data_IF_057597884734
#
_entry.id   IF_057597884734
#
_cell.length_a   1.000
_cell.length_b   1.000
_cell.length_c   1.000
_cell.angle_alpha   90.00
_cell.angle_beta   90.00
_cell.angle_gamma   90.00
#
_symmetry.space_group_name_H-M   'P 1'
#
loop_
_entity.id
_entity.type
_entity.pdbx_description
1 polymer ?
#
# COMPACT_ATOMS: atom_id res chain seq x y z
N UNK A 1 -14.97 22.04 -4.66
CA UNK A 1 -13.65 21.08 -4.70
C UNK A 1 -13.57 21.34 -3.34
N UNK A 2 -13.08 19.93 -2.63
CA UNK A 2 -12.22 20.28 -1.52
C UNK A 2 -10.63 20.56 -1.47
N UNK A 3 -10.23 21.94 -0.54
CA UNK A 3 -9.09 22.31 -0.88
C UNK A 3 -8.08 21.12 -0.24
N UNK A 4 -7.26 20.65 -1.23
CA UNK A 4 -6.21 19.88 -0.60
C UNK A 4 -5.28 20.61 -0.13
N UNK A 5 -4.68 19.81 1.29
CA UNK A 5 -3.57 20.64 1.86
C UNK A 5 -1.92 19.48 1.68
N UNK A 6 -0.80 20.20 1.27
CA UNK A 6 0.46 19.27 0.86
C UNK A 6 1.26 20.05 2.07
N UNK A 7 2.24 18.73 2.27
CA UNK A 7 3.19 18.71 3.07
C UNK A 7 4.44 18.62 2.98
N UNK A 8 5.56 19.01 3.52
CA UNK A 8 6.50 17.93 2.69
C UNK A 8 7.48 17.71 4.30
N UNK A 9 7.81 16.68 4.17
CA UNK A 9 8.91 16.20 4.85
C UNK A 9 10.02 15.77 4.46
N UNK A 10 11.44 16.52 5.02
CA UNK A 10 12.54 16.65 4.41
C UNK A 10 13.47 16.20 5.78
N UNK A 11 14.48 15.14 5.40
CA UNK A 11 15.92 15.00 6.39
C UNK A 11 17.15 16.24 5.74
N UNK A 12 17.84 15.78 6.38
CA UNK A 12 19.38 17.10 6.46
C UNK A 12 20.13 15.91 5.02
N UNK A 13 19.97 14.75 4.61
CA UNK A 13 20.46 14.24 3.67
C UNK A 13 19.90 14.39 2.46
N UNK A 14 18.87 15.35 2.25
CA UNK A 14 18.21 15.91 1.24
C UNK A 14 16.79 15.36 0.60
N UNK A 15 16.56 14.26 1.36
CA UNK A 15 15.32 13.23 0.98
C UNK A 15 14.14 14.11 0.92
N UNK A 16 13.06 14.16 0.05
CA UNK A 16 11.92 14.82 0.28
C UNK A 16 10.55 13.95 -0.24
N UNK A 17 10.02 14.08 1.00
CA UNK A 17 8.82 13.46 0.73
C UNK A 17 7.27 14.13 0.93
N UNK A 18 6.43 14.74 -0.09
CA UNK A 18 5.46 15.74 -0.30
C UNK A 18 3.78 14.60 -0.11
N UNK A 19 3.41 15.04 0.91
CA UNK A 19 2.42 14.53 1.69
C UNK A 19 0.80 15.08 1.29
N UNK A 20 -0.18 14.67 1.41
CA UNK A 20 -1.31 15.21 1.28
C UNK A 20 -2.82 14.79 2.10
N UNK A 21 -3.20 15.53 2.64
CA UNK A 21 -4.46 15.16 3.72
C UNK A 21 -5.73 14.63 2.89
N UNK A 22 -5.92 14.13 1.46
CA UNK A 22 -6.20 13.76 0.84
C UNK A 22 -6.20 11.88 0.86
N UNK A 23 -6.65 11.17 1.41
CA UNK A 23 -6.23 9.66 1.26
C UNK A 23 -4.86 9.69 2.28
N UNK A 24 -4.54 11.08 2.91
CA UNK A 24 -3.27 10.32 3.79
C UNK A 24 -2.16 10.06 2.73
N UNK A 25 -1.99 10.91 1.75
CA UNK A 25 -1.46 10.36 0.76
C UNK A 25 -0.07 10.66 0.86
N UNK A 26 0.94 10.07 -0.34
CA UNK A 26 2.21 10.31 -0.61
C UNK A 26 1.99 10.57 -1.90
N UNK A 27 2.54 12.34 -2.31
CA UNK A 27 2.02 12.58 -3.42
C UNK A 27 3.71 12.56 -4.40
N UNK A 28 4.47 12.18 -3.96
CA UNK A 28 6.22 12.60 -4.16
C UNK A 28 6.92 11.65 -3.35
N UNK A 29 8.40 10.57 -3.37
CA UNK A 29 9.49 11.07 -2.73
C UNK A 29 10.38 11.15 -4.01
N UNK A 30 11.39 12.14 -3.47
CA UNK A 30 12.70 12.39 -3.90
C UNK A 30 13.69 12.04 -3.34
N UNK A 31 14.53 11.37 -4.10
CA UNK A 31 15.44 10.75 -2.64
C UNK A 31 17.33 11.42 -3.58
N UNK A 32 18.36 12.53 -3.28
CA UNK A 32 19.42 12.72 -4.02
C UNK A 32 19.89 11.68 -4.43
N UNK A 33 20.59 11.72 -5.68
CA UNK A 33 21.46 10.73 -6.11
C UNK A 33 22.91 11.30 -6.00
N UNK A 34 24.28 11.00 -5.90
CA UNK A 34 25.42 11.12 -5.46
C UNK A 34 25.87 12.39 -5.98
N UNK A 35 25.41 13.12 -6.84
CA UNK A 35 25.75 14.50 -6.80
C UNK A 35 24.60 15.81 -6.62
N UNK A 36 23.55 14.95 -5.88
CA UNK A 36 22.26 15.90 -4.84
C UNK A 36 21.62 16.41 -5.88
N UNK A 37 21.36 15.76 -6.76
CA UNK A 37 19.99 15.51 -7.95
C UNK A 37 19.05 14.72 -7.44
N UNK A 38 17.84 16.10 -6.62
CA UNK A 38 16.75 14.79 -6.81
C UNK A 38 16.57 13.69 -7.80
N UNK A 39 16.42 12.43 -7.66
CA UNK A 39 15.50 11.59 -8.43
C UNK A 39 14.10 11.33 -7.53
N UNK A 40 12.87 11.44 -8.76
CA UNK A 40 11.80 11.35 -8.25
C UNK A 40 11.43 9.70 -8.61
N UNK A 41 11.07 9.34 -7.57
CA UNK A 41 11.63 7.98 -7.63
C UNK A 41 9.41 7.46 -7.47
N UNK A 42 8.42 7.98 -7.01
CA UNK A 42 6.95 7.65 -7.36
C UNK A 42 6.21 8.10 -8.59
N UNK A 43 5.17 7.86 -8.95
CA UNK A 43 4.31 8.13 -10.16
C UNK A 43 2.91 8.40 -9.36
N UNK A 44 2.34 9.86 -9.47
CA UNK A 44 1.05 10.07 -8.98
C UNK A 44 0.68 11.46 -9.80
N UNK A 45 -0.65 11.55 -9.52
CA UNK A 45 -1.52 12.26 -10.16
C UNK A 45 -0.94 14.61 -10.37
N UNK A 46 -1.09 14.74 -11.24
CA UNK A 46 0.05 15.62 -11.54
C UNK A 46 -1.17 16.81 -10.91
N UNK A 47 -2.17 17.32 -10.36
CA UNK A 47 -2.96 18.46 -10.06
C UNK A 47 -4.25 17.84 -8.80
N UNK A 48 -4.88 18.51 -8.57
CA UNK A 48 -5.72 18.54 -7.36
C UNK A 48 -6.93 18.00 -7.81
N UNK A 49 -7.89 18.49 -9.44
CA UNK A 49 -8.48 17.56 -9.79
C UNK A 49 -8.69 16.05 -9.94
N UNK A 50 -7.21 15.60 -10.73
CA UNK A 50 -6.56 14.72 -10.91
C UNK A 50 -6.67 13.07 -9.62
N UNK A 51 -6.50 13.78 -8.87
CA UNK A 51 -5.61 13.84 -6.93
C UNK A 51 -7.15 13.09 -6.50
N UNK A 52 -8.47 14.18 -7.05
CA UNK A 52 -9.41 13.62 -6.21
C UNK A 52 -10.10 12.85 -7.24
N UNK A 53 -10.21 12.77 -8.31
CA UNK A 53 -11.00 11.92 -9.02
C UNK A 53 -9.89 10.68 -9.48
N UNK A 54 -8.83 10.07 -8.93
CA UNK A 54 -8.04 9.28 -9.27
C UNK A 54 -8.55 7.82 -9.01
N UNK A 55 -8.41 6.95 -9.64
CA UNK A 55 -9.05 5.97 -9.95
C UNK A 55 -8.21 5.22 -9.59
N UNK A 56 -6.91 5.03 -9.70
CA UNK A 56 -5.74 4.35 -9.19
C UNK A 56 -4.88 4.42 -7.90
N UNK A 57 -5.90 5.08 -6.61
CA UNK A 57 -5.54 4.90 -5.40
C UNK A 57 -4.40 5.82 -5.33
N UNK A 58 -3.46 6.36 -6.21
CA UNK A 58 -2.02 6.66 -6.00
C UNK A 58 -1.34 7.05 -5.08
N UNK A 59 -0.61 6.36 -4.39
CA UNK A 59 0.13 6.53 -2.92
C UNK A 59 -1.00 7.12 -1.82
N UNK A 60 -2.05 6.38 -2.08
CA UNK A 60 -2.62 6.67 -0.50
C UNK A 60 -2.60 5.40 0.35
N UNK A 61 -3.14 6.03 1.48
CA UNK A 61 -3.50 5.61 2.66
C UNK A 61 -5.01 4.51 2.37
N UNK A 62 -4.62 3.06 2.34
CA UNK A 62 -5.78 2.39 2.13
C UNK A 62 -6.67 1.68 3.39
N UNK A 63 -7.69 2.06 3.12
CA UNK A 63 -9.07 1.37 4.20
C UNK A 63 -10.02 1.40 3.55
N UNK A 64 -11.28 0.75 4.70
CA UNK A 64 -10.95 -0.04 5.87
C UNK A 64 -10.10 -1.23 5.87
N UNK A 65 -10.34 -2.14 4.60
CA UNK A 65 -9.92 -3.05 4.19
C UNK A 65 -9.23 -2.86 3.10
N UNK A 66 -7.92 -2.84 2.59
CA UNK A 66 -6.97 -3.05 1.53
C UNK A 66 -7.61 -4.54 0.93
N UNK A 67 -7.13 -4.19 -0.82
CA UNK A 67 -7.57 -5.61 -1.93
C UNK A 67 -9.01 -5.28 -1.85
N UNK A 68 -9.51 -6.97 -2.59
CA UNK A 68 -10.48 -6.98 -2.45
C UNK A 68 -11.46 -8.02 -0.88
N UNK A 69 -13.04 -7.68 -1.04
CA UNK A 69 -13.81 -8.26 -0.55
C UNK A 69 -14.43 -8.97 -1.64
N UNK A 70 -15.03 -10.00 -1.53
CA UNK A 70 -14.84 -10.80 -2.44
C UNK A 70 -17.05 -10.81 -2.17
N UNK A 71 -17.75 -10.96 -3.22
CA UNK A 71 -19.28 -10.52 -3.68
C UNK A 71 -19.52 -9.28 -2.52
N UNK A 72 -18.55 -8.59 -2.28
CA UNK A 72 -19.21 -7.20 -1.50
C UNK A 72 -19.79 -7.87 -0.06
N UNK A 73 -19.60 -8.82 0.51
CA UNK A 73 -20.23 -9.89 1.75
C UNK A 73 -19.33 -10.69 2.25
N UNK A 74 -19.67 -10.37 4.08
CA UNK A 74 -18.98 -10.85 4.96
C UNK A 74 -19.59 -11.38 6.04
N UNK A 75 -19.27 -12.17 6.94
CA UNK A 75 -20.14 -13.18 8.41
C UNK A 75 -19.11 -12.76 9.24
N UNK A 76 -19.28 -11.86 10.23
CA UNK A 76 -18.56 -11.74 10.99
C UNK A 76 -19.54 -12.05 12.41
N UNK A 77 -19.03 -12.64 13.36
CA UNK A 77 -19.58 -13.25 14.65
C UNK A 77 -21.29 -13.83 14.69
N UNK A 78 -21.18 -14.54 13.30
CA UNK A 78 -22.70 -14.92 13.73
C UNK A 78 -23.33 -14.12 12.39
N UNK A 79 -22.94 -13.26 12.14
CA UNK A 79 -23.97 -11.95 11.34
C UNK A 79 -23.48 -11.62 10.13
N UNK A 80 -24.66 -11.40 8.79
CA UNK A 80 -23.96 -10.95 7.91
C UNK A 80 -23.90 -9.33 7.28
N UNK A 81 -22.84 -8.77 6.88
CA UNK A 81 -22.60 -8.37 6.43
C UNK A 81 -22.61 -7.83 4.99
N UNK A 82 -23.66 -6.91 4.20
CA UNK A 82 -23.07 -5.95 3.16
C UNK A 82 -22.06 -4.70 3.27
N UNK A 83 -21.08 -4.85 2.12
CA UNK A 83 -20.47 -3.25 2.07
C UNK A 83 -20.60 -2.73 1.05
N UNK A 84 -20.18 -2.00 0.14
CA UNK A 84 -20.31 -0.96 -0.61
C UNK A 84 -19.88 -2.05 -2.06
N UNK A 85 -20.28 -2.15 -2.78
CA UNK A 85 -19.45 -2.52 -4.18
C UNK A 85 -18.78 -1.53 -5.43
N UNK A 86 -17.42 -1.82 -5.58
CA UNK A 86 -17.12 -0.48 -6.52
C UNK A 86 -15.87 -1.52 -7.81
N UNK A 87 -15.78 -2.67 -7.29
CA UNK A 87 -15.16 -3.76 -8.74
C UNK A 87 -16.13 -4.70 -8.83
N UNK A 88 -16.63 -4.53 -10.35
CA UNK A 88 -17.75 -5.59 -10.44
C UNK A 88 -19.05 -5.63 -9.43
N UNK A 89 -18.99 -6.95 -8.96
CA UNK A 89 -19.48 -7.45 -7.51
C UNK A 89 -19.01 -7.40 -5.86
N UNK A 90 -17.83 -6.98 -6.45
CA UNK A 90 -16.52 -7.39 -5.72
C UNK A 90 -16.28 -5.37 -5.03
N UNK A 91 -15.92 -5.63 -3.35
CA UNK A 91 -15.46 -4.43 -2.78
C UNK A 91 -14.57 -4.38 -2.80
N UNK A 92 -13.52 -3.05 -3.53
CA UNK A 92 -12.16 -2.96 -3.81
C UNK A 92 -11.66 -1.71 -2.87
N UNK A 93 -10.17 -1.93 -1.87
CA UNK A 93 -9.72 -0.71 -1.04
C UNK A 93 -10.58 0.14 -0.03
N UNK A 94 -11.53 -0.77 0.34
CA UNK A 94 -12.89 -0.33 1.34
C UNK A 94 -13.77 0.42 0.82
N UNK A 95 -14.32 0.42 -0.40
CA UNK A 95 -15.34 0.65 -1.26
C UNK A 95 -15.02 1.75 -1.76
N UNK A 96 -16.68 2.90 -2.75
CA UNK A 96 -16.46 3.88 -3.58
C UNK A 96 -15.89 5.22 -3.16
N UNK A 97 -16.21 4.90 -1.43
CA UNK A 97 -15.87 6.25 -0.91
C UNK A 97 -14.79 5.54 -0.08
N UNK A 98 -14.13 4.75 -0.18
CA UNK A 98 -13.08 4.11 1.49
C UNK A 98 -12.51 5.74 1.67
N UNK A 99 -10.90 5.15 2.58
CA UNK A 99 -10.44 6.12 3.37
C UNK A 99 -9.53 6.81 2.20
N UNK A 100 -9.17 6.35 1.06
CA UNK A 100 -7.93 6.87 -0.14
C UNK A 100 -8.85 7.78 -0.61
N UNK A 101 -10.24 8.20 -0.62
CA UNK A 101 -11.17 9.56 -1.07
C UNK A 101 -11.89 10.04 -0.38
N UNK A 102 -10.89 10.36 1.08
CA UNK A 102 -11.71 10.93 2.39
C UNK A 102 -10.67 11.97 2.54
N UNK A 103 -11.23 13.33 3.38
CA UNK A 103 -9.90 14.69 3.73
C UNK A 103 -9.83 13.48 5.22
N UNK A 104 -8.58 13.68 5.05
CA UNK A 104 -8.12 13.45 7.23
C UNK A 104 -7.32 14.60 7.42
N UNK A 105 -7.63 14.58 9.04
CA UNK A 105 -7.44 15.87 9.50
C UNK A 105 -6.14 15.38 10.42
N UNK A 106 -4.99 16.78 10.09
CA UNK A 106 -3.57 16.41 9.99
C UNK A 106 -3.69 17.18 11.74
N UNK A 107 -2.60 16.20 12.73
CA UNK A 107 -2.17 16.36 13.70
C UNK A 107 -0.78 16.99 13.93
N UNK A 108 -0.84 17.80 14.70
CA UNK A 108 0.56 18.06 15.36
C UNK A 108 1.79 17.78 14.43
N UNK A 109 2.40 19.16 13.91
CA UNK A 109 4.02 18.77 13.01
C UNK A 109 4.87 18.69 14.46
N UNK A 110 5.12 17.77 14.43
CA UNK A 110 6.66 17.64 15.79
C UNK A 110 7.56 18.12 15.25
N UNK A 111 8.19 20.12 14.73
CA UNK A 111 9.19 20.17 13.83
C UNK A 111 10.23 18.97 13.94
N UNK A 112 10.36 18.96 15.50
CA UNK A 112 11.73 18.48 15.81
C UNK A 112 11.76 16.76 15.39
N UNK A 113 10.93 15.76 14.68
CA UNK A 113 10.67 14.78 14.25
C UNK A 113 10.74 14.64 13.06
N UNK A 114 10.57 15.41 12.00
CA UNK A 114 10.11 15.66 10.62
C UNK A 114 9.05 14.30 10.29
N UNK A 115 7.90 14.57 10.95
CA UNK A 115 7.25 13.81 11.08
C UNK A 115 5.19 14.48 11.10
N UNK A 116 4.07 14.08 10.09
CA UNK A 116 3.51 14.09 10.32
C UNK A 116 2.01 12.90 10.25
N UNK A 117 1.31 13.59 11.22
CA UNK A 117 0.14 12.67 11.78
C UNK A 117 -1.28 13.18 11.10
N UNK A 118 -1.90 11.76 10.15
CA UNK A 118 -2.98 11.78 9.47
C UNK A 118 -4.09 10.90 10.35
N UNK A 119 -5.40 11.65 11.12
CA UNK A 119 -6.34 10.87 11.61
C UNK A 119 -7.88 11.08 10.80
N UNK A 120 -8.33 9.82 10.75
CA UNK A 120 -9.57 9.91 10.12
C UNK A 120 -11.07 9.26 11.22
N UNK A 121 -12.04 9.68 11.33
CA UNK A 121 -13.08 9.20 11.31
C UNK A 121 -13.89 8.54 10.69
N UNK A 122 -14.49 7.20 10.61
CA UNK A 122 -15.03 6.53 9.72
C UNK A 122 -16.26 5.95 10.66
N UNK A 123 -17.96 6.55 10.38
CA UNK A 123 -18.74 6.17 11.70
C UNK A 123 -18.85 5.00 11.38
N UNK A 124 -20.25 4.38 12.07
CA UNK A 124 -20.44 3.12 11.89
C UNK A 124 -21.55 2.91 10.85
N UNK A 125 -21.36 1.80 10.42
CA UNK A 125 -22.19 1.75 8.85
C UNK A 125 -21.44 2.42 7.15
N UNK A 126 -19.98 3.54 7.83
CA UNK A 126 -19.03 3.43 6.81
C UNK A 126 -19.13 2.73 5.60
N UNK A 127 -19.47 2.68 4.40
CA UNK A 127 -19.55 1.51 3.29
C UNK A 127 -19.89 0.58 3.60
N UNK A 128 -20.81 0.47 4.55
CA UNK A 128 -21.63 -0.78 5.36
C UNK A 128 -20.83 -1.32 6.14
N UNK A 129 -19.26 -1.18 7.00
CA UNK A 129 -18.62 -1.64 7.69
C UNK A 129 -19.54 -1.56 9.29
N UNK A 130 -18.96 -2.18 9.89
CA UNK A 130 -19.97 -2.31 11.16
C UNK A 130 -18.78 -1.39 11.95
N UNK A 131 -19.35 -0.57 13.45
CA UNK A 131 -17.89 0.18 14.14
C UNK A 131 -18.52 1.46 14.08
N UNK A 132 -18.02 2.41 14.31
CA UNK A 132 -17.37 3.54 14.23
C UNK A 132 -15.54 3.25 14.48
N UNK A 133 -14.95 3.56 13.07
CA UNK A 133 -13.21 3.42 13.67
C UNK A 133 -12.52 5.04 13.46
N UNK A 134 -12.10 5.29 14.46
CA UNK A 134 -10.80 6.21 14.43
C UNK A 134 -9.36 5.52 13.90
N UNK A 135 -8.73 6.41 12.58
CA UNK A 135 -7.92 5.92 11.89
C UNK A 135 -6.87 6.73 12.32
N UNK A 136 -5.59 5.91 11.85
CA UNK A 136 -4.41 6.99 12.16
C UNK A 136 -3.44 6.58 11.33
N UNK A 137 -2.71 7.63 10.46
CA UNK A 137 -1.50 7.08 9.78
C UNK A 137 -0.29 8.03 10.13
N UNK A 138 0.64 8.04 10.95
CA UNK A 138 1.52 8.88 10.66
C UNK A 138 3.01 8.84 10.07
N UNK A 139 3.54 9.58 8.99
CA UNK A 139 4.26 9.73 8.52
C UNK A 139 5.47 10.23 9.33
N UNK A 140 6.88 9.02 9.38
CA UNK A 140 8.21 9.78 9.71
C UNK A 140 9.22 9.77 9.08
N UNK A 141 10.16 10.32 8.12
CA UNK A 141 11.33 10.61 7.87
C UNK A 141 12.12 10.54 8.19
N UNK A 142 13.42 9.68 8.77
CA UNK A 142 14.30 10.07 9.14
C UNK A 142 15.73 10.26 8.52
N UNK A 143 17.12 10.27 9.24
CA UNK A 143 18.05 11.04 8.68
C UNK A 143 19.10 9.62 7.67
N UNK A 144 18.09 8.39 7.97
CA UNK A 144 18.76 7.27 6.95
C UNK A 144 18.30 7.33 6.07
N UNK A 145 17.73 8.17 5.45
CA UNK A 145 16.59 7.91 4.22
C UNK A 145 15.36 6.97 4.50
N UNK A 146 15.11 6.74 5.43
CA UNK A 146 13.51 5.50 5.45
C UNK A 146 12.11 6.40 5.79
N UNK A 147 11.10 6.21 5.25
CA UNK A 147 10.00 7.00 5.39
C UNK A 147 9.22 5.51 5.69
N UNK A 148 8.89 6.08 7.26
CA UNK A 148 8.09 5.00 8.28
C UNK A 148 6.87 5.44 8.47
N UNK A 149 5.75 4.40 7.91
CA UNK A 149 4.49 4.69 8.43
C UNK A 149 3.92 3.69 9.15
N UNK A 150 3.49 4.38 10.18
CA UNK A 150 2.71 3.96 11.41
C UNK A 150 1.14 3.89 10.97
N UNK A 151 0.57 2.75 10.96
CA UNK A 151 -0.84 2.31 10.86
C UNK A 151 -1.47 2.67 12.71
N UNK A 152 -2.94 3.34 12.51
CA UNK A 152 -3.78 2.55 13.65
C UNK A 152 -4.94 2.70 13.81
N UNK A 153 -5.38 1.98 14.46
CA UNK A 153 -7.06 2.27 14.61
C UNK A 153 -7.34 1.14 15.93
N UNK A 154 -8.60 2.20 16.22
CA UNK A 154 -9.76 1.55 17.03
C UNK A 154 -11.40 1.60 16.94
N UNK A 155 -11.54 0.81 17.32
CA UNK A 155 -13.23 0.13 16.68
C UNK A 155 -14.12 0.36 17.80
N UNK A 156 -15.71 0.89 18.24
CA UNK A 156 -16.82 0.58 19.03
C UNK A 156 -17.58 -0.42 18.70
N UNK A 157 -17.19 -1.20 17.44
CA UNK A 157 -17.81 -2.88 17.46
C UNK A 157 -16.94 -3.54 16.72
N UNK A 158 -16.83 -5.17 16.72
CA UNK A 158 -15.75 -5.81 15.79
C UNK A 158 -16.28 -5.39 14.91
N UNK A 159 -14.98 -5.44 13.70
CA UNK A 159 -14.89 -5.21 12.35
C UNK A 159 -13.63 -5.43 11.72
N UNK A 160 -13.44 -5.84 10.41
CA UNK A 160 -12.38 -6.39 9.59
C UNK A 160 -11.53 -5.03 9.30
N UNK A 161 -10.27 -4.84 9.42
CA UNK A 161 -9.38 -4.24 9.49
C UNK A 161 -8.20 -4.69 8.16
N UNK A 162 -7.52 -3.63 7.86
CA UNK A 162 -6.66 -4.15 7.09
C UNK A 162 -5.67 -2.98 6.45
N UNK A 163 -4.97 -2.11 6.72
CA UNK A 163 -4.18 -0.87 5.84
C UNK A 163 -3.14 -1.27 4.83
N UNK A 164 -2.72 -0.85 3.61
CA UNK A 164 -1.84 -0.59 3.19
C UNK A 164 -1.97 0.96 2.84
N UNK A 165 -0.31 1.45 2.14
CA UNK A 165 -0.28 2.27 1.12
C UNK A 165 0.15 2.28 -0.34
N UNK A 166 -0.57 2.49 -0.62
CA UNK A 166 -0.72 2.61 -2.26
C UNK A 166 0.79 3.03 -3.58
N UNK A 167 1.68 3.51 -3.04
CA UNK A 167 2.33 3.93 -3.64
C UNK A 167 2.76 3.40 -4.87
N UNK A 168 3.16 3.73 -5.98
CA UNK A 168 3.68 3.26 -7.21
C UNK A 168 4.78 4.08 -7.18
N UNK A 169 5.99 2.94 -7.56
CA UNK A 169 7.11 3.33 -7.37
C UNK A 169 7.93 2.89 -9.26
N UNK A 170 8.79 4.03 -9.78
CA UNK A 170 9.01 3.74 -11.11
C UNK A 170 10.39 3.99 -11.23
N UNK A 171 11.25 4.19 -9.74
CA UNK A 171 12.56 4.29 -9.38
C UNK A 171 13.47 5.40 -10.45
N UNK A 172 12.66 5.77 -10.94
CA UNK A 172 12.79 7.54 -11.83
C UNK A 172 13.12 6.90 -13.34
N UNK A 173 12.87 5.47 -13.37
CA UNK A 173 12.60 5.00 -15.08
C UNK A 173 11.54 5.44 -15.46
N UNK A 174 11.69 4.82 -17.19
CA UNK A 174 10.11 5.28 -17.60
C UNK A 174 9.07 4.35 -17.74
N UNK A 175 9.70 3.20 -17.26
CA UNK A 175 8.52 1.81 -16.85
C UNK A 175 9.04 1.11 -15.94
N UNK A 176 9.08 -0.63 -15.83
CA UNK A 176 9.55 -0.73 -14.67
C UNK A 176 10.49 -2.32 -15.43
N UNK A 177 10.63 -1.94 -16.51
CA UNK A 177 11.20 -3.50 -17.24
C UNK A 177 12.07 -3.82 -16.42
N UNK A 178 13.00 -2.60 -16.86
CA UNK A 178 14.77 -2.86 -16.29
C UNK A 178 14.75 -2.85 -14.82
N UNK A 179 13.71 -2.52 -13.57
CA UNK A 179 13.53 -2.51 -12.37
C UNK A 179 14.25 -4.39 -12.16
N UNK A 180 15.07 -4.48 -10.83
CA UNK A 180 15.57 -5.83 -10.17
C UNK A 180 14.26 -5.73 -8.95
N UNK A 181 13.79 -6.90 -9.42
CA UNK A 181 13.01 -7.08 -7.78
C UNK A 181 13.05 -7.92 -7.19
N UNK A 182 13.27 -8.39 -6.01
CA UNK A 182 13.15 -9.10 -4.82
C UNK A 182 12.13 -9.57 -3.86
N UNK A 183 11.69 -10.91 -3.37
CA UNK A 183 10.30 -10.53 -2.95
C UNK A 183 10.76 -11.83 -1.90
N UNK A 184 10.98 -11.56 -0.31
CA UNK A 184 11.29 -12.76 0.23
C UNK A 184 9.99 -13.50 1.03
N UNK A 185 9.84 -14.86 -0.36
CA UNK A 185 8.31 -15.33 -0.19
C UNK A 185 8.57 -16.58 -0.28
N UNK A 186 8.17 -17.77 0.01
CA UNK A 186 8.08 -19.35 -0.52
C UNK A 186 6.77 -19.33 -1.06
N UNK A 187 5.80 -18.59 -0.65
CA UNK A 187 4.26 -19.05 -1.19
C UNK A 187 3.78 -17.57 -1.32
N UNK A 188 2.63 -17.63 -2.50
CA UNK A 188 1.70 -16.77 -2.86
C UNK A 188 0.33 -17.36 -2.49
N UNK A 189 -0.57 -16.07 -3.02
CA UNK A 189 -2.09 -16.74 -3.10
C UNK A 189 -2.66 -16.57 -4.09
N UNK A 190 -2.99 -17.69 -5.13
CA UNK A 190 -3.85 -17.38 -6.14
C UNK A 190 -4.90 -17.01 -6.41
N UNK A 191 -5.15 -16.22 -7.39
CA UNK A 191 -6.81 -15.68 -7.85
C UNK A 191 -7.25 -16.13 -8.85
N UNK A 192 -8.53 -15.89 -8.92
CA UNK A 192 -9.58 -16.51 -10.07
C UNK A 192 -9.35 -15.39 -10.88
N UNK A 193 -10.22 -15.32 -12.45
CA UNK A 193 -10.27 -14.26 -13.24
C UNK A 193 -10.82 -13.21 -13.07
N UNK A 194 -11.12 -12.86 -11.67
CA UNK A 194 -11.71 -11.72 -11.18
C UNK A 194 -10.89 -10.82 -9.73
N UNK A 195 -9.77 -11.77 -9.90
CA UNK A 195 -8.17 -11.30 -9.10
C UNK A 195 -9.24 -11.55 -7.30
N UNK A 196 -10.13 -12.20 -7.05
CA UNK A 196 -10.65 -12.93 -5.84
C UNK A 196 -9.18 -13.99 -5.35
N UNK A 197 -8.62 -13.81 -4.54
CA UNK A 197 -8.25 -15.11 -3.69
C UNK A 197 -9.18 -16.67 -3.56
N UNK A 198 -8.12 -17.40 -4.16
CA UNK A 198 -8.86 -19.05 -3.95
C UNK A 198 -8.89 -19.30 -2.48
N UNK A 199 -8.25 -18.47 -1.65
CA UNK A 199 -8.44 -19.10 -0.48
C UNK A 199 -7.04 -20.33 0.31
N UNK A 200 -6.14 -20.43 -0.68
CA UNK A 200 -4.94 -21.03 0.07
C UNK A 200 -3.66 -20.57 -0.66
N UNK A 201 -2.57 -21.22 -0.04
CA UNK A 201 -1.14 -20.75 -0.40
C UNK A 201 -0.58 -21.65 -1.46
N UNK A 202 0.23 -21.39 -2.19
CA UNK A 202 0.56 -21.87 -3.61
C UNK A 202 2.50 -21.88 -3.23
N UNK A 203 3.31 -22.31 -4.21
CA UNK A 203 4.26 -22.35 -3.91
C UNK A 203 4.89 -21.46 -5.00
N UNK A 204 5.75 -20.28 -4.41
CA UNK A 204 6.44 -19.99 -5.74
C UNK A 204 7.75 -20.22 -6.35
N UNK A 205 8.18 -21.46 -5.96
CA UNK A 205 9.31 -22.26 -5.95
C UNK A 205 9.36 -22.95 -7.73
N UNK A 206 9.96 -22.82 -8.19
CA UNK A 206 10.17 -22.96 -9.43
C UNK A 206 8.53 -22.54 -10.39
N UNK A 207 8.35 -21.51 -10.35
CA UNK A 207 7.46 -20.28 -11.21
C UNK A 207 7.81 -19.62 -11.46
N UNK A 208 6.89 -18.44 -12.20
CA UNK A 208 6.90 -17.24 -12.58
C UNK A 208 7.01 -16.39 -11.37
N UNK A 209 6.31 -16.33 -10.07
CA UNK A 209 6.15 -15.82 -9.29
C UNK A 209 7.65 -16.16 -7.98
N UNK A 210 8.59 -16.78 -8.68
CA UNK A 210 10.12 -16.78 -7.70
C UNK A 210 10.40 -15.22 -7.84
N UNK A 211 10.71 -15.09 -6.80
CA UNK A 211 11.21 -14.01 -6.65
C UNK A 211 12.07 -13.89 -5.67
N UNK A 212 12.46 -15.14 -4.86
CA UNK A 212 13.63 -14.92 -3.73
C UNK A 212 14.84 -14.52 -4.03
N UNK A 213 15.62 -15.27 -5.62
CA UNK A 213 16.66 -14.04 -5.69
C UNK A 213 16.09 -12.68 -6.69
N UNK A 214 16.91 -11.88 -7.04
CA UNK A 214 16.70 -10.84 -7.52
C UNK A 214 16.40 -10.72 -9.17
N UNK A 215 15.39 -10.70 -9.89
CA UNK A 215 14.77 -11.11 -10.91
C UNK A 215 14.51 -9.18 -11.96
N UNK A 216 15.12 -9.38 -13.17
CA UNK A 216 14.85 -7.94 -13.85
C UNK A 216 13.04 -8.40 -14.07
N UNK A 217 12.54 -7.48 -14.28
CA UNK A 217 10.83 -7.43 -14.51
C UNK A 217 10.62 -7.38 -16.09
N UNK A 218 11.67 -7.48 -17.01
CA UNK A 218 11.43 -7.39 -18.17
C UNK A 218 10.75 -8.99 -18.72
N UNK A 219 11.80 -9.44 -18.15
CA UNK A 219 12.09 -11.43 -18.40
C UNK A 219 10.61 -12.01 -17.67
N UNK A 220 10.53 -11.48 -16.37
CA UNK A 220 9.00 -12.08 -15.57
C UNK A 220 7.68 -11.76 -16.41
N UNK A 221 7.59 -10.40 -17.00
CA UNK A 221 6.48 -9.98 -17.47
C UNK A 221 6.31 -10.44 -18.98
N UNK A 222 7.47 -11.17 -19.53
CA UNK A 222 6.92 -12.22 -20.78
C UNK A 222 5.94 -13.02 -20.49
N UNK A 223 5.64 -13.76 -19.27
CA UNK A 223 5.22 -14.61 -19.09
C UNK A 223 3.82 -13.96 -18.59
N UNK A 224 3.58 -12.79 -18.46
CA UNK A 224 1.80 -12.34 -18.04
C UNK A 224 2.37 -11.00 -17.21
N UNK A 225 1.34 -10.34 -16.04
CA UNK A 225 1.62 -9.43 -15.41
C UNK A 225 1.53 -10.10 -14.07
N UNK A 226 1.44 -9.39 -13.04
CA UNK A 226 1.48 -9.59 -11.52
C UNK A 226 0.30 -8.83 -11.06
N UNK A 227 -0.42 -9.09 -10.05
CA UNK A 227 -1.33 -8.70 -8.82
C UNK A 227 -1.67 -9.29 -7.87
N UNK A 228 -0.59 -10.02 -7.38
CA UNK A 228 -0.89 -11.12 -6.70
C UNK A 228 -0.05 -10.52 -5.03
N UNK A 229 -1.10 -11.42 -3.59
CA UNK A 229 -0.33 -10.99 -2.36
C UNK A 229 0.67 -12.25 -2.16
N UNK A 230 2.21 -12.12 -1.79
CA UNK A 230 3.10 -12.84 -1.30
C UNK A 230 2.81 -13.23 0.26
N UNK A 231 3.31 -14.29 0.77
CA UNK A 231 3.18 -14.49 2.04
C UNK A 231 4.45 -13.92 2.27
N UNK A 232 4.79 -13.20 3.10
CA UNK A 232 5.77 -12.48 3.79
C UNK A 232 7.14 -13.65 4.85
N UNK A 233 8.15 -14.44 4.46
CA UNK A 233 8.89 -14.86 5.40
C UNK A 233 9.64 -13.88 6.68
N UNK A 234 9.27 -12.51 6.47
CA UNK A 234 10.32 -11.43 7.81
C UNK A 234 9.64 -10.62 7.04
N UNK A 235 10.19 -9.73 8.40
CA UNK A 235 9.76 -8.39 8.35
C UNK A 235 10.32 -7.52 6.73
N UNK A 236 11.42 -8.19 6.82
CA UNK A 236 12.19 -7.09 5.44
C UNK A 236 11.91 -8.23 3.60
N UNK A 237 10.35 -7.88 3.33
CA UNK A 237 9.69 -8.11 2.59
C UNK A 237 10.44 -8.60 0.95
N UNK A 238 10.82 -7.19 0.45
CA UNK A 238 10.99 -6.78 -0.44
C UNK A 238 12.05 -5.59 -0.63
N UNK A 239 12.90 -5.85 -2.24
CA UNK A 239 13.67 -5.06 -2.61
C UNK A 239 13.52 -5.09 -3.87
N UNK A 240 13.47 -3.51 -3.83
CA UNK A 240 12.94 -3.04 -5.68
C UNK A 240 14.53 -1.66 -6.60
N UNK A 241 15.19 -2.55 -7.13
CA UNK A 241 16.17 -1.85 -7.64
C UNK A 241 16.37 -1.31 -8.97
N UNK A 242 17.00 0.19 -9.48
CA UNK A 242 17.39 0.39 -10.22
C UNK A 242 19.00 0.53 -10.77
N UNK A 243 19.30 -0.09 -11.55
CA UNK A 243 20.99 0.05 -12.27
C UNK A 243 21.38 1.21 -12.39
N UNK A 244 20.49 1.85 -13.02
CA UNK A 244 20.60 2.86 -14.28
C UNK A 244 20.59 3.81 -12.95
N UNK A 245 19.92 4.32 -11.96
CA UNK A 245 20.14 5.20 -10.74
C UNK A 245 20.85 4.95 -9.99
N UNK A 246 21.78 3.51 -9.93
CA UNK A 246 22.01 3.36 -8.79
C UNK A 246 21.41 3.08 -7.36
N UNK A 247 20.70 3.05 -7.07
CA UNK A 247 19.35 3.28 -6.18
C UNK A 247 18.50 1.69 -5.32
N UNK A 248 18.65 2.09 -4.64
CA UNK A 248 17.49 0.74 -4.31
C UNK A 248 16.83 1.22 -2.78
N UNK A 249 15.53 0.66 -3.08
CA UNK A 249 13.87 0.15 -2.12
C UNK A 249 14.12 -0.44 -1.26
N UNK A 250 14.30 -0.38 0.01
CA UNK A 250 13.96 -1.62 0.41
C UNK A 250 12.66 -1.77 1.32
N UNK A 251 11.45 -2.86 1.13
CA UNK A 251 10.39 -2.71 2.16
C UNK A 251 10.31 -3.20 3.44
N UNK A 252 9.83 -2.92 4.41
CA UNK A 252 10.06 -3.87 5.53
C UNK A 252 8.57 -3.33 6.35
N UNK A 253 8.05 -4.07 6.92
CA UNK A 253 6.90 -4.28 7.45
C UNK A 253 6.54 -5.79 8.62
N UNK A 254 5.84 -4.99 9.75
CA UNK A 254 5.45 -6.17 10.59
C UNK A 254 3.59 -6.82 9.92
N UNK A 255 3.62 -6.54 8.87
CA UNK A 255 2.26 -7.29 8.40
C UNK A 255 2.50 -8.74 7.82
N UNK A 256 1.59 -9.29 7.30
CA UNK A 256 1.90 -10.94 6.93
C UNK A 256 1.98 -11.24 5.31
N UNK A 257 1.67 -10.11 4.66
CA UNK A 257 1.70 -10.34 3.40
C UNK A 257 2.19 -8.93 2.75
N UNK A 258 2.30 -9.33 0.97
CA UNK A 258 3.48 -7.74 0.34
C UNK A 258 2.13 -8.13 -1.03
N UNK A 259 1.65 -7.29 -1.28
CA UNK A 259 0.96 -6.79 -2.80
C UNK A 259 1.86 -6.96 -3.79
N UNK A 260 2.28 -7.60 -4.77
CA UNK A 260 2.65 -7.17 -5.71
C UNK A 260 2.13 -6.76 -7.02
N UNK A 261 1.71 -5.47 -7.39
CA UNK A 261 0.98 -5.11 -8.43
C UNK A 261 1.63 -4.54 -9.57
N UNK A 262 1.88 -5.17 -10.92
CA UNK A 262 3.21 -4.59 -11.97
C UNK A 262 2.51 -3.23 -12.52
N UNK A 263 1.22 -2.88 -12.22
CA UNK A 263 0.80 -1.51 -12.57
C UNK A 263 0.22 -1.74 -14.41
N UNK A 264 -0.65 -2.71 -14.10
CA UNK A 264 -1.32 -3.18 -15.57
C UNK A 264 -2.49 -2.40 -15.88
N UNK A 265 -3.24 -1.90 -15.32
CA UNK A 265 -4.51 -0.67 -15.73
C UNK A 265 -3.65 0.90 -15.48
N UNK A 266 -2.72 1.09 -15.11
CA UNK A 266 -2.30 2.64 -15.30
C UNK A 266 -2.66 3.16 -17.00
N UNK A 267 -2.68 4.29 -16.88
CA UNK A 267 -2.86 5.16 -18.37
C UNK A 267 -1.47 4.26 -19.48
N UNK A 268 -0.37 4.14 -18.89
CA UNK A 268 0.77 4.03 -19.44
C UNK A 268 0.91 2.67 -18.80
N UNK A 269 0.69 1.66 -18.84
CA UNK A 269 0.74 -0.07 -18.12
C UNK A 269 1.95 -0.21 -17.68
N UNK A 270 2.11 -0.38 -16.83
CA UNK A 270 3.74 -0.85 -16.06
C UNK A 270 4.57 -0.11 -15.81
N UNK A 271 4.20 1.73 -16.17
CA UNK A 271 5.06 2.63 -15.81
C UNK A 271 5.78 2.76 -14.13
N UNK A 272 5.01 2.14 -13.27
CA UNK A 272 5.20 2.21 -12.14
C UNK A 272 4.53 0.54 -11.73
N UNK A 273 5.40 0.08 -10.28
CA UNK A 273 4.53 -0.69 -10.10
C UNK A 273 4.55 -1.00 -8.07
N UNK A 274 3.39 -1.21 -7.87
CA UNK A 274 2.99 -1.18 -6.20
C UNK A 274 3.74 -2.30 -5.45
N UNK A 275 4.14 -2.24 -4.13
CA UNK A 275 4.87 -3.25 -2.93
C UNK A 275 3.90 -2.87 -1.23
N UNK A 276 2.26 -3.14 -1.56
CA UNK A 276 1.93 -2.92 -1.05
C UNK A 276 1.75 -3.95 0.07
N UNK A 277 2.33 -3.65 1.56
CA UNK A 277 2.74 -4.61 2.93
C UNK A 277 1.04 -4.22 3.35
N UNK A 278 0.49 -6.10 3.79
CA UNK A 278 -1.11 -6.05 4.06
C UNK A 278 -0.99 -7.17 4.61
N UNK A 279 -2.36 -7.35 5.56
CA UNK A 279 -2.98 -8.51 5.57
C UNK A 279 -3.48 -8.95 4.30
N UNK A 280 -3.18 -10.56 4.20
CA UNK A 280 -4.43 -10.97 2.78
C UNK A 280 -5.52 -10.52 2.56
N UNK A 281 -5.47 -10.94 1.37
CA UNK A 281 -6.86 -10.12 0.38
C UNK A 281 -7.95 -11.55 1.12
N UNK A 282 -9.46 -10.22 0.72
CA UNK A 282 -10.45 -11.44 1.26
C UNK A 282 -10.67 -12.67 2.49
N UNK A 283 -9.42 -12.38 3.23
CA UNK A 283 -9.18 -13.23 4.34
C UNK A 283 -10.20 -13.63 4.79
N UNK A 284 -11.39 -12.57 5.26
CA UNK A 284 -12.83 -12.62 6.08
C UNK A 284 -13.55 -13.44 5.58
N UNK A 285 -13.44 -14.18 4.21
CA UNK A 285 -14.64 -15.05 3.34
C UNK A 285 -13.93 -16.26 3.49
N UNK A 286 -12.26 -16.65 4.06
CA UNK A 286 -11.28 -17.80 3.55
C UNK A 286 -10.53 -18.07 5.23
N UNK A 287 -11.17 -19.29 5.59
CA UNK A 287 -11.00 -19.47 6.88
C UNK A 287 -9.37 -20.03 6.93
N UNK A 288 -8.91 -20.45 6.14
CA UNK A 288 -7.26 -20.67 6.21
C UNK A 288 -6.55 -19.70 6.18
N UNK A 289 -6.93 -18.41 5.98
CA UNK A 289 -6.33 -16.81 5.80
C UNK A 289 -6.46 -16.30 7.31
N UNK A 290 -5.15 -15.76 7.64
CA UNK A 290 -5.14 -15.24 8.98
C UNK A 290 -6.00 -13.35 8.73
N UNK A 291 -6.97 -13.46 9.38
CA UNK A 291 -7.84 -12.41 9.20
C UNK A 291 -7.25 -11.06 10.44
N UNK A 292 -7.35 -9.72 10.24
CA UNK A 292 -7.45 -8.94 11.00
C UNK A 292 -8.64 -8.24 11.67
N UNK A 293 -9.37 -8.45 12.75
CA UNK A 293 -10.34 -8.37 13.25
C UNK A 293 -10.43 -7.68 14.36
N UNK A 294 -10.84 -5.94 14.41
CA UNK A 294 -10.39 -5.25 15.13
C UNK A 294 -11.75 -5.21 16.40
N UNK A 295 -11.60 -5.35 17.38
CA UNK A 295 -13.25 -5.46 18.36
C UNK A 295 -12.52 -4.26 19.44
N UNK A 296 -13.56 -4.08 20.17
CA UNK A 296 -13.68 -2.83 21.10
C UNK A 296 -12.84 -3.21 22.47
N UNK A 297 -12.11 -2.06 22.62
CA UNK A 297 -10.82 -2.34 23.42
C UNK A 297 -9.13 -2.49 23.20
N UNK A 298 -9.48 -3.31 21.60
CA UNK A 298 -8.13 -3.53 21.19
C UNK A 298 -7.56 -1.97 20.82
N UNK A 299 -6.19 -2.52 19.97
CA UNK A 299 -5.91 -1.20 19.22
C UNK A 299 -4.82 -1.76 18.02
N UNK A 300 -5.55 -1.66 17.02
CA UNK A 300 -5.08 -2.09 15.34
C UNK A 300 -3.51 -1.40 15.23
N UNK A 301 -2.31 -1.76 15.05
CA UNK A 301 -1.35 -0.97 14.56
C UNK A 301 -0.33 -2.07 13.98
N UNK A 302 0.25 -1.71 12.93
CA UNK A 302 0.94 -1.74 11.70
C UNK A 302 1.99 -0.60 11.16
N UNK A 303 3.47 -1.51 10.51
CA UNK A 303 3.76 -0.54 9.94
C UNK A 303 4.04 -0.60 8.84
N UNK A 304 5.03 -0.10 7.84
CA UNK A 304 5.77 -0.05 6.63
C UNK A 304 6.93 1.07 6.88
N UNK A 305 7.74 0.68 6.25
CA UNK A 305 9.35 1.26 6.59
C UNK A 305 9.54 1.46 4.39
N UNK A 306 9.61 2.52 3.94
CA UNK A 306 10.35 2.66 2.77
C UNK A 306 11.66 3.10 3.02
N UNK A 307 12.68 2.19 2.54
CA UNK A 307 14.15 2.56 3.21
C UNK A 307 14.92 2.54 1.33
N UNK A 308 15.73 3.95 1.69
CA UNK A 308 16.34 4.33 0.32
C UNK A 308 17.85 4.23 0.62
N UNK A 309 18.45 3.37 -0.44
CA UNK A 309 20.03 3.30 -0.69
C UNK A 309 20.43 3.28 -1.79
N UNK A 310 21.89 3.67 -1.72
CA UNK A 310 22.88 3.91 -2.86
C UNK A 310 23.84 2.70 -2.83
N UNK A 311 24.20 1.99 -3.94
CA UNK A 311 25.09 1.56 -4.53
C UNK A 311 26.00 1.68 -5.60
N UNK A 312 27.19 1.17 -5.32
CA UNK A 312 28.65 1.73 -6.43
C UNK A 312 28.22 0.86 -7.67
#
# INVERSE_FOLDING_TARGET
MPRLKRFILRNDRGMHVELCNFGARILSIKVPDKDGKLLETTLNQANDEDIISDKFYMGASIGRTCNRISNSQFSLDGVEFSISTNDGVNNLHGGEVGFSKRIWHTKGTNVHSNSLTFELHSQDGDQGYPGAVDAQVLFTLNEKNELRLDFSATSTKPTPINFCNHAYFNMGEKNISNLELRIQADTYIPVDAESIPLGYFDTVVNTRFDFNESAVLADRLMSGTFDHCYHAKNTKMATLTSRKHKISLEVESDQVGIQFYSGNFLPTAQSALCLEAQGYPDAINHQALDQDILRPGELYQKYVIYRYSHFS
#
